data_IF_683182748365
#
_entry.id   IF_683182748365
#
_cell.length_a   1.000
_cell.length_b   1.000
_cell.length_c   1.000
_cell.angle_alpha   90.00
_cell.angle_beta   90.00
_cell.angle_gamma   90.00
#
_symmetry.space_group_name_H-M   'P 1'
#
loop_
_entity.id
_entity.type
_entity.pdbx_description
1 polymer ?
#
# COMPACT_ATOMS: atom_id res chain seq x y z
N UNK A 1 -11.49 -8.19 14.91
CA UNK A 1 -10.88 -7.53 14.31
C UNK A 1 -10.41 -7.61 12.96
N UNK A 2 -11.06 -7.43 11.98
CA UNK A 2 -10.64 -8.12 10.53
C UNK A 2 -9.43 -6.95 10.17
N UNK A 3 -7.77 -7.26 10.66
CA UNK A 3 -6.49 -6.22 9.45
C UNK A 3 -6.74 -6.04 8.42
N UNK A 4 -7.95 -5.05 7.47
CA UNK A 4 -7.31 -4.30 6.32
C UNK A 4 -5.90 -4.51 5.91
N UNK A 5 -5.41 -5.56 5.21
CA UNK A 5 -4.01 -5.61 4.66
C UNK A 5 -4.23 -4.77 3.02
N UNK A 6 -2.99 -4.39 2.66
CA UNK A 6 -2.86 -3.87 1.26
C UNK A 6 -2.34 -4.17 0.63
N UNK A 7 -1.80 -4.35 -0.47
CA UNK A 7 -0.35 -5.09 -1.40
C UNK A 7 0.35 -3.89 -2.19
N UNK A 8 1.95 -4.09 -1.75
CA UNK A 8 2.78 -3.38 -2.20
C UNK A 8 2.48 -3.72 -4.23
N UNK A 9 2.54 -2.14 -4.90
CA UNK A 9 2.85 -2.76 -6.19
C UNK A 9 4.09 -3.22 -6.39
N UNK A 10 4.88 -2.65 -6.05
CA UNK A 10 6.50 -3.50 -6.39
C UNK A 10 6.71 -4.75 -6.24
N UNK A 11 6.72 -4.96 -5.34
CA UNK A 11 7.22 -6.27 -4.54
C UNK A 11 5.72 -7.11 -4.35
N UNK A 12 4.27 -7.20 -4.45
CA UNK A 12 3.73 -8.21 -3.52
C UNK A 12 3.43 -8.35 -2.53
N UNK A 13 4.25 -7.65 -1.48
CA UNK A 13 4.43 -8.40 0.00
C UNK A 13 3.06 -7.56 0.88
N UNK A 14 2.49 -8.19 1.72
CA UNK A 14 1.66 -7.68 2.24
C UNK A 14 1.51 -6.48 3.16
N UNK A 15 1.09 -5.51 3.55
CA UNK A 15 1.10 -4.26 4.30
C UNK A 15 0.06 -4.04 4.96
N UNK A 16 0.66 -3.45 5.97
CA UNK A 16 -0.04 -3.82 7.23
C UNK A 16 -0.71 -2.31 7.69
N UNK A 17 -1.89 -1.70 8.39
CA UNK A 17 -1.92 -0.62 8.83
C UNK A 17 -0.99 0.02 9.82
N UNK A 18 -0.45 1.38 9.34
CA UNK A 18 0.38 1.98 10.12
C UNK A 18 2.02 1.91 9.87
N UNK A 19 2.34 0.93 8.53
CA UNK A 19 3.54 1.11 7.82
C UNK A 19 3.29 0.65 6.28
N UNK A 20 4.62 1.01 5.52
CA UNK A 20 4.94 1.51 4.45
C UNK A 20 4.63 2.77 4.26
N UNK A 21 4.91 3.00 3.04
CA UNK A 21 4.52 4.58 2.33
C UNK A 21 3.12 4.41 0.87
N UNK A 22 2.28 5.34 0.84
CA UNK A 22 1.56 5.57 -0.49
C UNK A 22 2.05 6.42 -1.20
N UNK A 23 2.71 6.50 -2.52
CA UNK A 23 3.55 7.13 -3.89
C UNK A 23 1.94 7.53 -4.54
N UNK A 24 1.67 8.79 -4.21
CA UNK A 24 1.05 9.23 -5.49
C UNK A 24 1.50 10.28 -6.60
N UNK A 25 1.57 9.53 -7.92
CA UNK A 25 2.28 9.71 -9.06
C UNK A 25 1.60 10.94 -9.76
N UNK A 26 2.52 11.89 -10.42
CA UNK A 26 1.79 13.15 -11.06
C UNK A 26 0.62 12.48 -12.12
N UNK A 27 0.66 11.70 -12.69
CA UNK A 27 -1.05 10.91 -13.32
C UNK A 27 -1.62 10.28 -12.55
N UNK A 28 -1.92 10.81 -11.10
CA UNK A 28 -2.77 10.45 -9.87
C UNK A 28 -2.36 9.11 -9.64
N UNK A 29 -1.68 8.11 -10.54
CA UNK A 29 -2.20 7.11 -10.27
C UNK A 29 -1.56 6.65 -8.78
N UNK A 30 -1.93 5.52 -8.20
CA UNK A 30 -1.73 4.83 -6.73
C UNK A 30 -0.72 3.48 -6.91
#
# INVERSE_FOLDING_TARGET
MVLKTELCRFSGAKIYPGKGIRFIRSDSQV
#
